data_IF_970500766114
#
_entry.id   IF_970500766114
#
_cell.length_a   1.000
_cell.length_b   1.000
_cell.length_c   1.000
_cell.angle_alpha   90.00
_cell.angle_beta   90.00
_cell.angle_gamma   90.00
#
_symmetry.space_group_name_H-M   'P 1'
#
loop_
_entity.id
_entity.type
_entity.pdbx_description
1 polymer ?
#
# COMPACT_ATOMS: atom_id res chain seq x y z
N UNK A 1 2.35 -21.46 13.73
CA UNK A 1 1.43 -21.40 12.45
C UNK A 1 0.79 -20.29 12.40
N UNK A 2 0.35 -19.65 11.82
CA UNK A 2 -0.76 -18.40 12.31
C UNK A 2 -2.03 -19.06 11.68
N UNK A 3 -3.14 -19.35 12.55
CA UNK A 3 -4.43 -19.94 11.96
C UNK A 3 -5.30 -18.92 11.99
N UNK A 4 -5.06 -17.89 11.34
CA UNK A 4 -6.13 -16.89 10.62
C UNK A 4 -6.19 -17.55 9.28
N UNK A 5 -7.44 -17.39 8.85
CA UNK A 5 -8.60 -17.84 7.57
C UNK A 5 -8.15 -16.90 6.83
N UNK A 6 -7.02 -17.58 5.99
CA UNK A 6 -6.96 -16.91 4.67
C UNK A 6 -7.91 -17.11 3.52
N UNK A 7 -8.53 -15.58 3.12
CA UNK A 7 -9.37 -15.66 1.91
C UNK A 7 -8.74 -16.71 1.19
N UNK A 8 -8.67 -17.88 0.51
CA UNK A 8 -8.74 -18.21 -0.14
C UNK A 8 -9.81 -18.02 -1.95
N UNK A 9 -9.40 -17.95 -2.81
CA UNK A 9 -10.40 -17.83 -3.77
C UNK A 9 -9.67 -18.95 -4.28
N UNK A 10 -11.28 -19.84 -5.10
CA UNK A 10 -10.85 -20.89 -5.32
C UNK A 10 -10.74 -20.91 -7.16
N UNK A 11 -9.44 -21.26 -6.78
CA UNK A 11 -8.48 -21.55 -8.56
C UNK A 11 -7.37 -20.66 -8.70
N UNK A 12 -6.92 -19.86 -7.26
CA UNK A 12 -5.54 -19.29 -6.79
C UNK A 12 -4.87 -20.02 -6.02
N UNK A 13 -3.92 -21.04 -7.21
CA UNK A 13 -3.05 -21.96 -6.06
C UNK A 13 -1.59 -21.27 -6.47
N UNK A 14 -1.11 -20.03 -5.55
CA UNK A 14 0.11 -19.49 -5.31
C UNK A 14 0.59 -20.25 -4.22
N UNK A 15 1.89 -19.41 -4.42
CA UNK A 15 3.17 -19.35 -2.85
C UNK A 15 2.75 -17.94 -1.99
N UNK A 16 2.55 -18.80 -0.95
CA UNK A 16 2.59 -17.47 0.04
C UNK A 16 3.93 -17.16 0.62
N UNK A 17 4.15 -16.20 0.49
CA UNK A 17 6.12 -15.71 1.10
C UNK A 17 5.55 -14.70 2.15
N UNK A 18 5.94 -14.87 2.80
CA UNK A 18 6.13 -13.80 4.55
C UNK A 18 7.20 -13.07 4.44
N UNK A 19 7.21 -11.71 4.36
CA UNK A 19 8.26 -11.29 4.81
C UNK A 19 8.25 -10.56 5.86
N UNK A 20 9.32 -10.59 6.65
CA UNK A 20 8.95 -9.67 7.79
C UNK A 20 10.56 -8.89 7.95
N UNK A 21 10.23 -7.49 7.73
CA UNK A 21 10.99 -6.12 7.96
C UNK A 21 10.75 -5.85 9.10
N UNK A 22 11.73 -5.85 10.08
CA UNK A 22 11.45 -5.46 11.31
C UNK A 22 10.19 -5.78 12.32
N UNK A 23 9.06 -5.28 12.26
CA UNK A 23 7.32 -5.14 12.85
C UNK A 23 6.92 -5.31 11.84
N UNK A 24 6.71 -4.99 10.74
CA UNK A 24 6.04 -5.47 9.26
C UNK A 24 6.63 -6.24 9.29
N UNK A 25 4.80 -6.93 9.23
CA UNK A 25 4.31 -8.32 8.50
C UNK A 25 3.88 -8.10 7.07
N UNK A 26 4.30 -8.51 6.29
CA UNK A 26 4.35 -8.51 4.62
C UNK A 26 3.67 -9.92 4.51
N UNK A 27 2.27 -10.27 3.55
CA UNK A 27 2.22 -11.54 2.92
C UNK A 27 2.04 -11.22 1.72
N UNK A 28 2.44 -12.08 1.30
CA UNK A 28 2.46 -12.21 -0.40
C UNK A 28 2.06 -13.17 -1.06
N UNK A 29 1.14 -13.29 -1.76
CA UNK A 29 0.32 -13.98 -2.52
C UNK A 29 0.60 -14.15 -3.90
N UNK A 30 1.17 -14.54 -4.53
CA UNK A 30 1.26 -14.61 -6.38
C UNK A 30 0.40 -16.00 -7.35
N UNK A 31 -0.27 -15.58 -8.32
CA UNK A 31 -0.67 -16.65 -8.89
C UNK A 31 0.06 -17.01 -9.91
N UNK A 32 0.00 -18.15 -9.68
CA UNK A 32 0.83 -19.35 -10.36
C UNK A 32 1.19 -18.93 -12.29
N UNK A 33 0.04 -18.13 -12.77
CA UNK A 33 0.06 -17.31 -13.91
C UNK A 33 0.42 -16.26 -14.10
N UNK A 34 0.91 -15.35 -12.85
CA UNK A 34 1.57 -13.89 -13.03
C UNK A 34 0.88 -13.01 -13.21
N UNK A 35 -0.39 -13.22 -13.56
CA UNK A 35 -1.32 -12.27 -13.51
C UNK A 35 -1.84 -11.19 -12.46
N UNK A 36 -1.99 -12.18 -11.37
CA UNK A 36 -2.75 -10.85 -10.14
C UNK A 36 -1.41 -10.97 -9.09
N UNK A 37 -0.86 -10.37 -8.57
CA UNK A 37 0.03 -10.72 -6.91
C UNK A 37 -1.19 -9.91 -5.92
N UNK A 38 -1.13 -10.23 -4.84
CA UNK A 38 -1.59 -9.65 -3.50
C UNK A 38 -1.03 -10.00 -2.41
N UNK A 39 -1.60 -9.21 -1.29
CA UNK A 39 -1.17 -9.36 -0.15
C UNK A 39 -1.65 -8.42 1.15
N UNK A 40 -1.17 -8.87 2.63
CA UNK A 40 -1.38 -7.53 3.58
C UNK A 40 -0.60 -7.41 4.38
N UNK A 41 -0.27 -5.98 4.79
CA UNK A 41 0.86 -5.64 5.57
C UNK A 41 0.26 -4.85 6.88
N UNK A 42 0.83 -5.12 7.66
CA UNK A 42 0.41 -4.93 9.09
C UNK A 42 1.64 -3.52 9.05
N UNK A 43 1.03 -2.50 8.96
CA UNK A 43 2.12 -1.15 9.01
C UNK A 43 2.11 -0.68 10.99
N UNK A 44 3.58 -0.61 11.19
CA UNK A 44 3.64 0.33 12.66
C UNK A 44 3.72 1.84 12.31
N UNK A 45 3.81 2.52 13.78
CA UNK A 45 3.93 3.72 13.50
C UNK A 45 5.37 4.16 12.97
N UNK A 46 5.37 5.08 12.29
CA UNK A 46 6.48 5.94 11.44
C UNK A 46 7.33 5.18 10.51
N UNK A 47 6.49 3.89 10.01
CA UNK A 47 6.70 3.85 9.06
C UNK A 47 6.22 3.79 7.75
N UNK A 48 7.28 4.05 6.42
CA UNK A 48 6.90 4.47 5.16
C UNK A 48 8.15 3.88 4.23
N UNK A 49 6.84 3.86 3.01
CA UNK A 49 7.89 3.54 1.36
C UNK A 49 7.80 5.09 1.16
N UNK A 50 9.14 5.11 0.53
CA UNK A 50 9.49 6.04 -0.41
C UNK A 50 8.82 6.25 -1.38
N UNK A 51 8.84 7.50 -2.62
CA UNK A 51 8.56 7.65 -3.40
C UNK A 51 8.89 6.67 -4.63
N UNK A 52 7.52 5.78 -5.64
CA UNK A 52 7.90 5.15 -6.06
C UNK A 52 6.82 4.50 -7.09
N UNK A 53 6.97 3.87 -8.46
CA UNK A 53 5.82 3.46 -9.10
C UNK A 53 6.26 1.94 -9.60
N UNK A 54 4.97 1.59 -9.95
CA UNK A 54 5.10 0.30 -10.22
C UNK A 54 4.65 -0.02 -11.90
N UNK A 55 4.79 -0.93 -12.53
CA UNK A 55 4.93 -1.41 -14.21
C UNK A 55 3.34 -1.74 -14.34
N UNK A 56 2.70 -1.80 -13.09
CA UNK A 56 1.81 -2.23 -13.57
C UNK A 56 0.70 -1.14 -12.16
N UNK A 57 -0.61 -1.25 -12.39
CA UNK A 57 -1.57 -0.91 -11.87
C UNK A 57 -1.41 -1.41 -10.24
N UNK A 58 -1.74 -0.65 -9.38
CA UNK A 58 -2.10 -1.23 -7.81
C UNK A 58 -3.39 -0.55 -7.16
N UNK A 59 -3.96 -1.91 -6.51
CA UNK A 59 -5.26 -1.42 -5.96
C UNK A 59 -4.77 -1.73 -4.09
N UNK A 60 -5.11 -0.35 -3.14
CA UNK A 60 -4.82 -0.70 -2.03
C UNK A 60 -6.31 -0.40 -1.66
N UNK A 61 -6.45 -1.19 -0.59
CA UNK A 61 -7.43 -1.20 0.80
C UNK A 61 -7.02 -1.21 2.08
N UNK A 62 -7.28 -0.08 2.36
CA UNK A 62 -7.44 0.29 4.17
C UNK A 62 -8.06 -0.47 4.74
N UNK A 63 -7.77 -1.65 5.55
CA UNK A 63 -8.47 -2.42 6.47
C UNK A 63 -9.51 -1.44 7.25
N UNK A 64 -10.82 -2.13 7.08
CA UNK A 64 -12.07 -1.48 8.20
C UNK A 64 -11.66 -1.66 9.20
N UNK A 65 -10.52 -2.76 10.02
CA UNK A 65 -11.08 -2.89 11.52
C UNK A 65 -9.30 -1.91 11.99
N UNK A 66 -8.80 -1.53 10.98
CA UNK A 66 -7.16 -0.35 11.49
C UNK A 66 -7.97 0.61 12.47
N UNK A 67 -7.05 0.74 13.08
CA UNK A 67 -7.45 1.58 14.53
C UNK A 67 -7.29 2.98 13.98
N UNK A 68 -6.34 3.30 13.31
CA UNK A 68 -5.57 4.41 12.27
C UNK A 68 -5.78 4.99 11.05
N UNK A 69 -6.27 5.59 10.01
CA UNK A 69 -5.52 6.11 8.87
C UNK A 69 -4.70 5.74 8.55
N UNK A 70 -3.99 5.25 7.20
CA UNK A 70 -2.46 5.40 5.96
C UNK A 70 -2.96 6.85 5.60
N UNK A 71 -1.10 6.99 4.91
CA UNK A 71 -0.77 8.47 4.18
C UNK A 71 -0.48 7.96 3.15
N UNK A 72 -1.40 8.30 1.60
CA UNK A 72 -0.73 8.13 0.94
C UNK A 72 -0.15 9.83 0.10
N UNK A 73 1.16 9.46 -0.20
CA UNK A 73 1.56 10.63 -1.19
C UNK A 73 1.52 10.89 -2.57
N UNK A 74 0.65 11.74 -3.34
CA UNK A 74 0.08 11.29 -4.57
C UNK A 74 0.27 12.89 -4.91
N UNK A 75 0.77 13.21 -6.57
CA UNK A 75 0.23 14.67 -6.81
C UNK A 75 0.83 15.67 -6.11
N UNK A 76 2.29 15.81 -5.35
CA UNK A 76 2.88 16.42 -4.91
C UNK A 76 2.33 16.57 -3.63
N UNK A 77 1.33 16.09 -3.07
CA UNK A 77 1.04 16.11 -1.31
C UNK A 77 0.33 14.84 -0.97
N UNK A 78 0.19 15.21 0.54
CA UNK A 78 0.14 14.15 1.10
C UNK A 78 -1.58 13.73 0.98
N UNK A 79 -2.32 12.35 1.32
CA UNK A 79 -3.62 12.49 1.20
C UNK A 79 -3.91 11.16 2.67
N UNK A 80 -5.20 11.85 3.23
CA UNK A 80 -5.57 10.69 4.20
C UNK A 80 -6.79 9.57 3.49
N UNK A 81 -6.00 7.89 4.11
CA UNK A 81 -6.98 6.83 3.37
C UNK A 81 -7.09 6.50 4.66
N UNK A 82 -8.36 6.54 5.18
CA UNK A 82 -9.00 6.23 6.20
C UNK A 82 -9.57 4.68 6.59
N UNK A 83 -9.45 3.75 7.32
CA UNK A 83 -10.19 2.48 7.50
C UNK A 83 -11.48 2.72 6.53
N UNK A 84 -11.08 0.88 5.51
CA UNK A 84 -12.78 1.10 4.58
C UNK A 84 -12.14 1.41 3.15
N UNK A 85 -11.35 2.58 3.12
CA UNK A 85 -11.10 3.55 1.87
C UNK A 85 -10.27 2.57 0.81
N UNK A 86 -10.36 3.11 -0.40
CA UNK A 86 -9.97 2.24 -1.54
C UNK A 86 -9.02 3.28 -2.25
N UNK A 87 -7.82 2.93 -2.42
CA UNK A 87 -6.79 3.61 -3.32
C UNK A 87 -6.26 3.05 -4.55
N UNK A 88 -6.90 3.66 -5.73
CA UNK A 88 -6.40 2.91 -7.04
C UNK A 88 -5.23 3.72 -7.42
N UNK A 89 -4.11 3.12 -8.25
CA UNK A 89 -3.15 3.69 -8.29
C UNK A 89 -2.74 3.43 -9.78
N UNK A 90 -2.82 4.00 -11.19
CA UNK A 90 -2.91 3.40 -12.58
C UNK A 90 -1.17 3.26 -12.58
N UNK A 91 -0.75 2.27 -13.56
CA UNK A 91 0.20 2.11 -13.84
C UNK A 91 1.83 3.22 -14.00
N UNK A 92 2.70 3.34 -13.80
CA UNK A 92 3.66 4.27 -13.61
C UNK A 92 3.34 5.92 -13.02
N UNK A 93 1.99 5.16 -12.22
CA UNK A 93 1.60 6.71 -10.99
C UNK A 93 3.05 6.23 -9.60
N UNK A 94 3.60 8.00 -10.02
CA UNK A 94 4.47 7.91 -8.34
C UNK A 94 3.74 7.94 -7.18
N UNK A 95 3.77 7.46 -6.29
CA UNK A 95 3.26 7.62 -5.56
C UNK A 95 4.32 6.74 -4.07
N UNK A 96 3.70 7.27 -2.58
CA UNK A 96 4.53 6.85 -1.60
C UNK A 96 3.62 6.49 -0.32
N UNK A 97 4.05 5.45 0.61
CA UNK A 97 3.47 5.84 2.12
C UNK A 97 3.67 5.63 3.23
N UNK A 98 2.90 6.32 4.22
CA UNK A 98 3.19 6.18 4.93
C UNK A 98 2.52 5.85 6.26
N UNK A 99 2.41 5.35 7.51
CA UNK A 99 1.44 5.19 8.48
C UNK A 99 1.67 6.44 9.53
N UNK A 100 2.57 7.67 9.37
CA UNK A 100 2.59 8.46 10.20
C UNK A 100 2.96 8.47 11.28
N UNK A 101 2.94 9.02 12.37
CA UNK A 101 3.21 8.97 14.08
C UNK A 101 1.91 8.03 15.08
N UNK A 102 0.90 7.41 13.67
CA UNK A 102 -0.66 7.03 14.39
C UNK A 102 -0.06 5.31 15.23
N UNK A 103 -1.01 4.76 15.83
CA UNK A 103 -0.42 3.19 15.86
C UNK A 103 -0.44 2.84 15.08
N UNK A 104 -0.20 2.64 13.83
CA UNK A 104 -0.16 2.02 12.49
C UNK A 104 -1.61 1.70 12.25
N UNK A 105 -1.66 0.60 11.16
CA UNK A 105 -2.53 0.54 10.04
C UNK A 105 -2.66 -0.55 9.47
N UNK A 106 -3.58 -1.31 8.69
CA UNK A 106 -3.23 -2.88 8.36
C UNK A 106 -3.98 -2.38 6.67
N UNK A 107 -3.26 -2.60 5.70
CA UNK A 107 -3.88 -2.67 4.29
C UNK A 107 -3.58 -4.33 3.48
N UNK A 108 -4.72 -4.05 2.66
CA UNK A 108 -4.43 -5.23 1.25
C UNK A 108 -4.27 -4.44 0.35
N UNK A 109 -2.95 -5.19 -0.60
CA UNK A 109 -2.73 -4.44 -2.02
C UNK A 109 -2.64 -5.56 -2.41
N UNK A 110 -3.02 -4.99 -3.77
CA UNK A 110 -3.20 -5.83 -5.27
C UNK A 110 -2.90 -5.47 -6.30
N UNK A 111 -1.89 -6.00 -6.93
CA UNK A 111 -1.50 -5.58 -8.60
C UNK A 111 -1.71 -6.36 -9.78
N UNK A 112 -2.28 -5.93 -10.81
CA UNK A 112 -2.74 -6.56 -11.85
C UNK A 112 -1.64 -7.37 -12.60
N UNK A 113 -0.65 -7.76 -12.67
CA UNK A 113 0.09 -8.50 -12.86
C UNK A 113 1.26 -9.60 -11.70
N UNK A 114 1.91 -10.07 -12.52
CA UNK A 114 2.43 -10.92 -11.30
C UNK A 114 4.28 -10.39 -10.69
N UNK A 115 4.51 -10.77 -9.52
CA UNK A 115 5.70 -10.14 -8.94
C UNK A 115 6.77 -9.18 -9.55
N UNK A 116 7.09 -9.88 -10.43
CA UNK A 116 7.85 -8.93 -10.97
C UNK A 116 7.94 -8.35 -11.88
N UNK A 117 6.75 -7.71 -12.37
CA UNK A 117 6.14 -5.92 -12.78
C UNK A 117 5.54 -5.34 -11.68
N UNK A 118 5.50 -5.77 -10.20
CA UNK A 118 5.30 -5.09 -9.54
C UNK A 118 6.46 -4.06 -8.04
N UNK A 119 7.66 -4.89 -8.36
CA UNK A 119 8.63 -4.21 -8.41
C UNK A 119 8.50 -3.14 -8.38
N UNK A 120 9.21 -2.44 -7.10
CA UNK A 120 8.83 -1.01 -7.25
C UNK A 120 10.15 -0.43 -7.83
N UNK A 121 9.94 1.09 -8.30
CA UNK A 121 11.30 1.72 -9.09
C UNK A 121 11.32 2.99 -8.77
N UNK A 122 11.89 3.13 -8.07
CA UNK A 122 11.97 4.43 -6.71
C UNK A 122 12.05 5.63 -7.70
N UNK A 123 11.21 6.42 -7.75
CA UNK A 123 11.34 8.39 -7.91
C UNK A 123 12.07 9.07 -7.37
N UNK A 124 12.64 8.69 -5.65
CA UNK A 124 13.37 9.27 -4.55
C UNK A 124 14.28 8.54 -4.30
N UNK A 125 15.07 9.29 -4.16
CA UNK A 125 15.81 8.18 -3.34
C UNK A 125 15.33 7.79 -1.47
N UNK A 126 15.56 6.28 -1.38
CA UNK A 126 14.67 6.12 -0.47
C UNK A 126 15.29 6.63 1.41
N UNK A 127 16.68 7.02 1.00
CA UNK A 127 17.52 7.41 2.06
C UNK A 127 17.14 8.78 2.42
N UNK A 128 16.43 9.80 1.33
CA UNK A 128 16.67 11.10 1.65
C UNK A 128 14.99 11.78 1.74
N UNK A 129 14.35 10.61 1.29
CA UNK A 129 12.71 10.66 1.14
C UNK A 129 12.26 10.37 2.52
N UNK A 130 11.35 12.02 2.93
CA UNK A 130 11.09 12.21 4.17
C UNK A 130 9.49 11.30 3.96
N UNK A 131 9.20 10.87 5.47
CA UNK A 131 7.90 10.75 5.44
C UNK A 131 6.94 11.50 5.97
N UNK A 132 5.28 11.33 5.96
CA UNK A 132 5.18 12.57 6.25
C UNK A 132 5.25 12.87 7.82
N UNK A 133 5.15 14.31 7.57
CA UNK A 133 5.23 15.42 9.02
C UNK A 133 3.76 15.73 9.70
N UNK A 134 3.92 15.57 10.99
CA UNK A 134 2.60 15.60 12.46
C UNK A 134 1.62 17.05 11.67
N UNK A 135 2.33 18.11 10.81
CA UNK A 135 1.54 18.98 10.55
C UNK A 135 0.93 18.68 9.34
N UNK A 136 1.55 17.96 8.04
CA UNK A 136 0.81 17.65 6.89
C UNK A 136 -0.26 16.41 7.66
N UNK A 137 0.11 15.49 8.32
CA UNK A 137 -1.19 14.80 8.80
C UNK A 137 -2.66 15.15 9.87
N UNK A 138 -2.15 16.47 10.09
CA UNK A 138 -3.55 16.88 10.89
C UNK A 138 -3.69 18.28 9.35
N UNK A 139 -3.37 17.96 8.25
CA UNK A 139 -3.45 18.45 6.86
C UNK A 139 -4.17 17.97 6.10
N UNK A 140 -3.81 16.99 6.13
CA UNK A 140 -3.83 15.93 4.68
C UNK A 140 -5.42 15.95 4.41
N UNK A 141 -5.72 15.94 3.32
CA UNK A 141 -7.51 15.73 2.57
C UNK A 141 -7.26 14.18 2.65
N UNK A 142 -8.45 14.02 2.91
CA UNK A 142 -9.23 12.87 2.94
C UNK A 142 -9.14 11.89 1.44
N UNK A 143 -8.73 11.11 0.87
CA UNK A 143 -8.53 10.33 -0.49
C UNK A 143 -9.98 9.93 -0.77
N UNK A 144 -10.48 10.86 -1.99
CA UNK A 144 -12.03 10.46 -2.64
C UNK A 144 -11.49 10.17 -3.89
N UNK A 145 -12.58 9.84 -4.55
CA UNK A 145 -12.54 9.27 -5.69
C UNK A 145 -12.75 10.45 -6.85
N UNK A 146 -12.89 11.56 -6.67
CA UNK A 146 -13.12 12.77 -7.26
C UNK A 146 -11.03 13.12 -7.13
N UNK A 147 -10.47 12.97 -6.05
CA UNK A 147 -9.08 13.06 -6.12
C UNK A 147 -8.14 12.44 -7.10
N UNK A 148 -8.75 11.24 -7.30
CA UNK A 148 -7.78 10.19 -8.42
C UNK A 148 -8.39 10.78 -9.84
N UNK A 149 -9.64 11.43 -10.03
CA UNK A 149 -9.98 11.53 -10.94
C UNK A 149 -9.39 13.56 -11.69
N UNK A 150 -9.32 14.41 -10.47
CA UNK A 150 -8.52 15.54 -11.23
C UNK A 150 -7.33 15.23 -11.30
N UNK A 151 -6.78 14.07 -11.55
CA UNK A 151 -5.51 13.87 -11.79
C UNK A 151 -5.17 13.60 -13.35
N UNK A 152 -5.65 13.73 -14.16
CA UNK A 152 -5.42 13.47 -15.38
C UNK A 152 -5.22 14.74 -16.76
#
# INVERSE_FOLDING_TARGET
MDDRPYITYPGITGSAEVQQVGEVVDRCYIDELGEVSFGVIDYVPGWFIALHHHHTWELIIIDSSSEDSGYTFFKGQWWRADPGSAVFLPKGCPHAWSSGNNKGFKMLWVYGRGHGEAVRVYDADPQTFQPITRDEERNAPIWTAEAAQSAS
#
